data_IF_328992342250
#
_entry.id   IF_328992342250
#
_cell.length_a   1.000
_cell.length_b   1.000
_cell.length_c   1.000
_cell.angle_alpha   90.00
_cell.angle_beta   90.00
_cell.angle_gamma   90.00
#
_symmetry.space_group_name_H-M   'P 1'
#
loop_
_entity.id
_entity.type
_entity.pdbx_description
1 polymer ?
#
# COMPACT_ATOMS: atom_id res chain seq x y z
N UNK A 1 2.48 -33.72 -14.77
CA UNK A 1 1.19 -32.51 -13.43
C UNK A 1 2.05 -31.74 -13.01
N UNK A 2 1.94 -30.40 -13.13
CA UNK A 2 2.71 -29.30 -12.44
C UNK A 2 2.37 -29.19 -10.88
N UNK A 3 2.58 -29.49 -9.71
CA UNK A 3 1.51 -29.06 -8.32
C UNK A 3 1.92 -27.56 -8.58
N UNK A 4 0.70 -26.86 -9.09
CA UNK A 4 -0.14 -25.39 -8.58
C UNK A 4 0.95 -24.76 -7.18
N UNK A 5 1.53 -23.87 -7.78
CA UNK A 5 2.50 -22.78 -6.76
C UNK A 5 1.46 -22.58 -5.32
N UNK A 6 1.42 -23.09 -4.18
CA UNK A 6 0.30 -22.72 -3.08
C UNK A 6 0.05 -21.33 -3.29
N UNK A 7 -1.08 -21.19 -3.22
CA UNK A 7 -1.83 -19.63 -3.13
C UNK A 7 -1.01 -18.94 -1.93
N UNK A 8 -0.52 -18.27 -2.43
CA UNK A 8 0.46 -16.93 -1.32
C UNK A 8 -0.83 -16.60 -0.77
N UNK A 9 -0.60 -16.94 0.72
CA UNK A 9 -1.24 -16.45 1.75
C UNK A 9 -1.71 -14.69 1.84
N UNK A 10 -1.65 -13.94 0.79
CA UNK A 10 -1.91 -13.27 0.36
C UNK A 10 -2.10 -12.68 -0.90
N UNK A 11 -3.13 -12.67 -1.82
CA UNK A 11 -3.60 -12.03 -2.76
C UNK A 11 -3.14 -11.02 -2.48
N UNK A 12 -2.64 -10.12 -4.14
CA UNK A 12 -2.13 -8.69 -4.09
C UNK A 12 -2.99 -7.51 -3.21
N UNK A 13 -4.29 -7.83 -4.41
CA UNK A 13 -5.72 -7.32 -3.46
C UNK A 13 -5.52 -7.07 -1.44
N UNK A 14 -5.69 -8.48 -0.98
CA UNK A 14 -5.31 -8.19 0.63
C UNK A 14 -4.15 -7.88 0.87
N UNK A 15 -3.22 -7.88 0.37
CA UNK A 15 -1.86 -6.63 0.70
C UNK A 15 -1.89 -5.41 0.46
N UNK A 16 -2.55 -5.33 -0.46
CA UNK A 16 -2.44 -3.29 -0.95
C UNK A 16 -3.35 -2.64 0.22
N UNK A 17 -4.39 -3.83 1.03
CA UNK A 17 -5.23 -3.48 1.76
C UNK A 17 -4.81 -3.37 3.08
N UNK A 18 -4.24 -4.05 3.09
CA UNK A 18 -3.34 -4.59 4.96
C UNK A 18 -2.16 -3.08 4.94
N UNK A 19 -1.60 -2.58 3.53
CA UNK A 19 -0.42 -1.72 3.65
C UNK A 19 -1.46 0.03 3.64
N UNK A 20 -2.46 -0.37 2.90
CA UNK A 20 -3.81 0.83 3.50
C UNK A 20 -3.55 0.95 4.71
N UNK A 21 -4.17 0.26 5.31
CA UNK A 21 -4.59 0.18 7.10
C UNK A 21 -3.41 0.59 7.91
N UNK A 22 -2.19 0.40 7.69
CA UNK A 22 -0.73 0.42 8.26
C UNK A 22 -0.28 1.56 7.85
N UNK A 23 -0.37 2.57 6.93
CA UNK A 23 -0.06 3.65 6.47
C UNK A 23 -1.20 4.70 7.27
N UNK A 24 -2.37 4.34 7.35
CA UNK A 24 -3.16 5.39 7.71
C UNK A 24 -3.44 4.98 9.36
N UNK A 25 -3.61 3.88 10.14
CA UNK A 25 -2.82 3.91 11.98
C UNK A 25 -1.77 4.47 12.02
N UNK A 26 -0.50 4.84 11.19
CA UNK A 26 0.53 5.33 11.67
C UNK A 26 0.61 7.07 10.83
N UNK A 27 0.98 7.73 11.65
CA UNK A 27 1.60 9.26 11.20
C UNK A 27 2.74 9.34 10.45
N UNK A 28 3.10 8.02 9.44
CA UNK A 28 4.50 7.96 8.70
C UNK A 28 4.59 6.52 8.99
N UNK A 29 4.83 5.88 7.77
CA UNK A 29 5.60 4.64 7.62
C UNK A 29 6.72 4.46 6.58
N UNK A 30 7.66 3.48 6.97
CA UNK A 30 9.07 3.49 5.93
C UNK A 30 8.56 2.23 5.28
N UNK A 31 8.94 1.93 4.31
CA UNK A 31 9.04 0.92 3.17
C UNK A 31 9.48 -0.25 4.13
N UNK A 32 10.49 -0.09 4.90
CA UNK A 32 11.17 -0.77 5.72
C UNK A 32 10.16 -1.80 6.53
N UNK A 33 9.74 -0.96 7.38
CA UNK A 33 8.49 -0.98 8.28
C UNK A 33 7.22 -1.65 7.81
N UNK A 34 6.76 -1.24 6.82
CA UNK A 34 6.26 -1.93 6.02
C UNK A 34 6.25 -3.63 5.27
N UNK A 35 7.18 -3.65 5.33
CA UNK A 35 8.39 -5.19 4.78
C UNK A 35 7.71 -6.08 5.59
N UNK A 36 8.44 -5.41 6.97
CA UNK A 36 8.33 -5.88 7.96
C UNK A 36 6.88 -6.27 8.75
N UNK A 37 6.57 -5.36 8.71
CA UNK A 37 4.75 -6.06 9.50
C UNK A 37 3.84 -6.71 8.33
N UNK A 38 4.51 -6.83 7.03
CA UNK A 38 3.53 -7.42 6.10
C UNK A 38 4.15 -8.88 6.07
N UNK A 39 5.67 -9.06 6.57
CA UNK A 39 6.05 -10.07 5.99
C UNK A 39 6.99 -10.17 4.12
N UNK A 40 6.71 -8.88 3.65
CA UNK A 40 6.63 -9.07 2.20
C UNK A 40 8.21 -8.62 1.76
N UNK A 41 9.00 -8.36 0.91
CA UNK A 41 10.65 -7.84 0.58
C UNK A 41 9.53 -6.17 0.19
N UNK A 42 10.69 -5.58 0.25
CA UNK A 42 10.82 -3.98 0.10
C UNK A 42 10.44 -3.80 -1.27
N UNK A 43 10.76 -4.77 -2.65
CA UNK A 43 10.39 -4.29 -3.90
C UNK A 43 8.55 -4.97 -4.15
N UNK A 44 8.20 -5.71 -3.04
CA UNK A 44 6.60 -5.91 -3.43
C UNK A 44 5.93 -4.74 -2.61
N UNK A 45 6.38 -4.74 -1.46
CA UNK A 45 5.84 -3.19 -0.71
C UNK A 45 5.84 -1.40 -1.96
N UNK A 46 7.02 -1.77 -2.39
CA UNK A 46 7.19 -0.29 -3.12
C UNK A 46 6.34 -0.78 -4.23
N UNK A 47 5.87 -1.80 -4.94
CA UNK A 47 4.99 -2.11 -6.69
C UNK A 47 3.44 -1.99 -5.15
N UNK A 48 3.25 -2.03 -4.57
CA UNK A 48 2.36 -2.15 -3.68
C UNK A 48 1.38 -0.35 -3.53
N UNK A 49 2.85 0.27 -3.52
CA UNK A 49 2.63 1.73 -3.10
C UNK A 49 2.51 2.37 -4.62
N UNK A 50 2.96 2.05 -5.08
CA UNK A 50 2.92 2.07 -6.82
C UNK A 50 1.36 1.93 -7.16
N UNK A 51 0.78 0.81 -6.92
CA UNK A 51 -0.46 0.46 -7.15
C UNK A 51 -1.65 1.63 -6.06
N UNK A 52 -1.64 1.41 -5.68
CA UNK A 52 -2.06 2.53 -4.49
C UNK A 52 -2.25 4.18 -4.95
N UNK A 53 -0.70 4.32 -5.58
CA UNK A 53 -0.86 5.85 -6.17
C UNK A 53 -1.51 5.62 -7.13
N UNK A 54 -1.25 4.94 -8.17
CA UNK A 54 -2.15 4.19 -9.39
C UNK A 54 -3.66 4.53 -9.41
N UNK A 55 -4.07 3.73 -8.27
CA UNK A 55 -5.35 3.74 -8.19
C UNK A 55 -6.26 4.83 -7.65
N UNK A 56 -5.28 6.38 -7.65
CA UNK A 56 -5.82 8.05 -7.29
C UNK A 56 -5.71 7.87 -5.58
N UNK A 57 -5.21 6.88 -5.12
CA UNK A 57 -5.21 7.57 -2.93
C UNK A 57 -4.35 8.32 -3.04
N UNK A 58 -4.72 9.06 -2.04
CA UNK A 58 -3.62 10.64 -1.97
C UNK A 58 -2.46 10.17 -1.29
N UNK A 59 -2.33 9.15 -1.56
CA UNK A 59 -0.59 9.01 -0.80
C UNK A 59 0.43 9.95 -1.38
N UNK A 60 1.10 10.49 -0.13
CA UNK A 60 2.23 11.50 -0.09
C UNK A 60 3.60 10.56 0.72
N UNK A 61 4.71 11.06 0.45
CA UNK A 61 5.98 11.00 0.78
C UNK A 61 6.81 11.77 1.40
N UNK A 62 7.44 11.68 2.50
CA UNK A 62 8.58 12.84 3.20
C UNK A 62 9.85 12.40 3.64
N UNK A 63 10.89 13.20 3.28
CA UNK A 63 12.20 12.64 3.82
C UNK A 63 11.98 12.95 5.28
N UNK A 64 11.93 12.07 5.95
CA UNK A 64 12.51 12.36 8.15
C UNK A 64 14.06 11.79 8.38
N UNK A 65 14.91 12.43 8.34
CA UNK A 65 16.20 11.79 9.22
C UNK A 65 16.78 10.66 8.11
N UNK A 66 16.88 11.15 7.16
CA UNK A 66 17.56 10.20 5.89
C UNK A 66 16.57 8.90 5.72
N UNK A 67 14.98 9.05 6.17
CA UNK A 67 13.98 7.98 5.84
C UNK A 67 13.38 8.44 5.00
N UNK A 68 12.49 7.93 4.15
CA UNK A 68 11.44 8.10 3.28
C UNK A 68 10.25 7.53 4.07
N UNK A 69 9.29 8.20 4.27
CA UNK A 69 8.30 8.08 4.84
C UNK A 69 7.11 8.28 4.23
N UNK A 70 6.08 7.21 4.16
CA UNK A 70 4.85 7.25 3.32
C UNK A 70 3.22 7.54 4.38
N UNK A 71 2.35 8.37 3.97
CA UNK A 71 1.58 8.91 4.34
C UNK A 71 0.47 9.27 3.79
N UNK A 72 -0.63 9.38 4.01
CA UNK A 72 -2.07 9.36 3.61
C UNK A 72 -2.10 11.25 3.94
N UNK A 73 -2.92 11.90 2.88
CA UNK A 73 -3.26 13.63 3.21
C UNK A 73 -4.24 13.30 4.33
N UNK A 74 -4.31 13.55 5.58
CA UNK A 74 -5.04 13.71 6.50
C UNK A 74 -6.75 14.37 5.94
N UNK A 75 -6.16 15.49 5.36
CA UNK A 75 -7.51 15.99 4.57
C UNK A 75 -8.49 15.90 3.94
N UNK A 76 -8.56 14.22 3.78
CA UNK A 76 -9.79 13.95 3.16
C UNK A 76 -10.78 12.80 3.99
N UNK A 77 -11.11 13.79 5.00
CA UNK A 77 -12.44 13.93 5.45
C UNK A 77 -13.60 13.76 4.61
N UNK A 78 -13.29 14.45 3.75
CA UNK A 78 -14.48 14.93 2.86
C UNK A 78 -14.18 14.57 1.00
N UNK A 79 -13.17 13.25 1.27
CA UNK A 79 -13.50 13.03 -0.54
C UNK A 79 -14.13 11.56 -0.76
N UNK A 80 -15.22 11.73 -1.05
CA UNK A 80 -16.23 10.63 -1.94
C UNK A 80 -15.09 9.48 -2.25
N UNK A 81 -15.38 8.05 -2.16
CA UNK A 81 -14.89 7.40 -2.89
C UNK A 81 -14.96 7.18 -4.50
N UNK A 82 -13.64 7.14 -5.10
CA UNK A 82 -13.72 7.08 -6.20
C UNK A 82 -14.64 5.72 -6.43
N UNK A 83 -15.91 6.30 -7.18
CA UNK A 83 -16.14 4.65 -7.88
C UNK A 83 -15.19 3.86 -9.20
N UNK A 84 -14.91 2.65 -9.18
CA UNK A 84 -14.19 2.09 -9.84
C UNK A 84 -15.15 1.92 -10.96
N UNK A 85 -15.21 2.48 -12.18
CA UNK A 85 -15.96 2.52 -13.88
C UNK A 85 -15.16 1.81 -14.42
N UNK A 86 -15.44 0.27 -14.61
CA UNK A 86 -14.64 -0.65 -15.72
C UNK A 86 -15.20 -0.36 -17.05
N UNK A 87 -13.56 -0.07 -17.75
CA UNK A 87 -13.93 0.36 -18.94
C UNK A 87 -13.59 -0.79 -19.76
N UNK A 88 -15.15 -1.24 -20.26
CA UNK A 88 -14.93 -2.32 -21.17
C UNK A 88 -14.05 -2.48 -22.30
#
# INVERSE_FOLDING_TARGET
>A
MGKGRPARKYSQAGRVHDVIRLIEARHGISVTELAEETGVGRRTIQRDLNAIHEAGYPLTSDWQDGVKLYRFLTRFKDVPPISFTLQE
#
